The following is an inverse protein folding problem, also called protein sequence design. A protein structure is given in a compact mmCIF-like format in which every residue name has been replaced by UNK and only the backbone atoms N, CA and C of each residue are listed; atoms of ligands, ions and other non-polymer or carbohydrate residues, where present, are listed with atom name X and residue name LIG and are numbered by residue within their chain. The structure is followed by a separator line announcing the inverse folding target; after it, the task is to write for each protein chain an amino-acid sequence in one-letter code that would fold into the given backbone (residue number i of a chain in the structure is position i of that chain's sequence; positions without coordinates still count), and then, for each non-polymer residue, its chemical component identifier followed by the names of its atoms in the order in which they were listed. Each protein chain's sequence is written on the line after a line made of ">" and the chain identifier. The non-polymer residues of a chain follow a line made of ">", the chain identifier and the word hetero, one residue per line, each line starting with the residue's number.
data_IF_747481518715
#
_entry.id   IF_747481518715
#
_cell.length_a   1.000
_cell.length_b   1.000
_cell.length_c   1.000
_cell.angle_alpha   90.00
_cell.angle_beta   90.00
_cell.angle_gamma   90.00
#
_symmetry.space_group_name_H-M   'P 1'
#
loop_
_entity.id
_entity.type
_entity.pdbx_description
1 polymer ?
#
# COMPACT_ATOMS: atom_id res chain seq x y z
N UNK A 1 19.03 20.78 -11.90
CA UNK A 1 18.05 19.63 -11.13
C UNK A 1 18.50 19.53 -9.61
N UNK A 2 19.61 20.42 -9.34
CA UNK A 2 19.75 19.60 -7.85
C UNK A 2 20.34 21.07 -7.00
N UNK A 3 19.95 22.08 -7.96
CA UNK A 3 20.19 23.75 -7.07
C UNK A 3 18.69 23.69 -6.10
N UNK A 4 18.93 24.00 -4.78
CA UNK A 4 17.70 24.31 -3.58
C UNK A 4 17.00 23.09 -2.60
N UNK A 5 17.92 21.86 -3.10
CA UNK A 5 17.32 20.66 -2.27
C UNK A 5 18.12 20.64 -1.17
N UNK A 6 17.54 21.09 0.07
CA UNK A 6 18.03 20.64 1.17
C UNK A 6 18.38 19.39 1.83
N UNK A 7 19.06 19.90 3.31
CA UNK A 7 19.76 18.48 3.83
C UNK A 7 18.50 17.62 3.76
N UNK A 8 17.22 18.36 4.47
CA UNK A 8 15.92 17.78 5.13
C UNK A 8 15.46 16.62 3.55
N UNK A 9 15.00 17.54 2.99
CA UNK A 9 15.20 16.26 1.35
C UNK A 9 15.35 15.43 0.99
N UNK A 10 17.00 15.06 1.45
CA UNK A 10 17.76 13.86 1.42
C UNK A 10 17.30 12.63 2.43
N UNK A 11 17.28 13.64 3.72
CA UNK A 11 16.91 12.88 4.82
C UNK A 11 15.56 12.42 4.79
N UNK A 12 14.28 12.64 4.01
CA UNK A 12 13.28 12.59 4.31
C UNK A 12 13.38 10.63 2.93
N UNK A 13 14.42 11.43 1.63
CA UNK A 13 14.48 10.02 0.86
C UNK A 13 15.18 9.01 1.23
N UNK A 14 16.46 9.02 2.29
CA UNK A 14 16.55 8.24 3.02
C UNK A 14 15.81 7.49 4.04
N UNK A 15 15.22 7.97 4.77
CA UNK A 15 13.89 7.53 5.56
C UNK A 15 12.73 6.51 5.08
N UNK A 16 12.41 7.04 3.41
CA UNK A 16 10.81 6.58 2.81
C UNK A 16 12.09 5.01 2.29
N UNK A 17 13.14 5.06 1.93
CA UNK A 17 14.20 3.82 1.71
C UNK A 17 14.27 2.75 2.60
N UNK A 18 14.78 3.32 4.31
CA UNK A 18 14.50 2.57 5.36
C UNK A 18 13.45 1.77 5.66
N UNK A 19 12.17 2.98 5.69
CA UNK A 19 10.96 2.20 6.14
C UNK A 19 10.55 0.84 4.68
N UNK A 20 10.89 1.11 3.26
CA UNK A 20 10.55 0.13 2.51
C UNK A 20 11.30 -1.36 2.91
N UNK A 21 12.76 -0.93 3.24
CA UNK A 21 13.73 -2.08 3.10
C UNK A 21 13.09 -3.10 4.74
N UNK A 22 12.94 -2.07 5.74
CA UNK A 22 12.65 -2.72 7.07
C UNK A 22 11.28 -3.08 6.42
N UNK A 23 10.06 -2.62 6.22
CA UNK A 23 9.04 -3.85 5.69
C UNK A 23 8.92 -4.84 4.30
N UNK A 24 10.12 -4.76 3.69
CA UNK A 24 10.43 -5.92 2.80
C UNK A 24 10.98 -6.82 3.95
N UNK A 25 11.64 -6.69 4.69
CA UNK A 25 12.88 -7.71 5.84
C UNK A 25 11.88 -8.37 7.02
N UNK A 26 10.90 -7.68 7.35
CA UNK A 26 9.67 -7.49 8.31
C UNK A 26 9.30 -9.34 8.35
N UNK A 27 9.54 -10.15 9.08
CA UNK A 27 9.04 -11.24 9.47
C UNK A 27 8.22 -11.70 10.44
N UNK A 28 7.71 -10.49 10.81
CA UNK A 28 6.73 -10.32 12.09
C UNK A 28 5.70 -8.96 12.15
N UNK A 29 4.08 -9.07 11.48
CA UNK A 29 3.68 -8.07 11.12
C UNK A 29 3.27 -7.13 12.32
N UNK A 30 3.53 -6.79 12.97
CA UNK A 30 3.70 -6.00 13.80
C UNK A 30 4.94 -4.53 13.22
N UNK A 31 6.01 -5.64 12.73
CA UNK A 31 7.19 -4.93 12.38
C UNK A 31 6.92 -4.39 11.17
N UNK A 32 6.30 -5.51 10.42
CA UNK A 32 6.07 -4.70 9.04
C UNK A 32 4.68 -3.78 9.09
N UNK A 33 4.07 -3.48 10.18
CA UNK A 33 3.14 -2.26 9.72
C UNK A 33 3.75 -1.35 10.26
N UNK A 34 4.79 -1.18 11.18
CA UNK A 34 5.53 -0.24 12.05
C UNK A 34 6.56 0.54 11.07
N UNK A 35 7.12 -0.07 10.02
CA UNK A 35 7.67 0.34 8.42
C UNK A 35 6.89 0.84 7.76
N UNK A 36 5.95 0.27 7.51
CA UNK A 36 5.03 0.49 6.76
C UNK A 36 3.96 1.79 6.95
N UNK A 37 3.81 2.26 7.99
CA UNK A 37 3.37 3.83 8.39
C UNK A 37 4.42 4.63 8.58
N UNK A 38 6.18 4.34 8.94
CA UNK A 38 7.30 4.96 8.88
C UNK A 38 7.32 5.89 7.65
N UNK A 39 7.11 5.15 6.57
CA UNK A 39 7.44 6.00 5.78
C UNK A 39 6.16 6.96 5.11
N UNK A 40 5.15 7.04 5.75
CA UNK A 40 4.05 7.93 5.81
C UNK A 40 5.04 9.74 5.98
N UNK A 41 5.35 9.70 6.83
CA UNK A 41 5.72 10.90 7.21
C UNK A 41 7.01 11.64 6.52
N UNK A 42 7.87 10.86 6.31
CA UNK A 42 8.69 11.42 4.89
C UNK A 42 8.18 11.54 3.97
N UNK A 43 7.45 10.79 3.63
CA UNK A 43 6.54 11.11 2.20
C UNK A 43 5.74 12.28 2.23
N UNK A 44 5.07 12.25 3.40
CA UNK A 44 3.97 13.62 3.92
C UNK A 44 4.94 15.28 3.69
N UNK A 45 6.01 14.83 4.04
CA UNK A 45 6.93 16.18 3.96
C UNK A 45 8.06 15.90 2.58
N UNK A 46 8.07 15.41 1.68
CA UNK A 46 7.99 15.46 1.04
C UNK A 46 7.08 15.94 -0.32
N UNK A 47 6.15 15.67 -0.24
CA UNK A 47 4.93 16.16 -0.70
C UNK A 47 4.65 17.64 -0.31
N UNK A 48 4.30 18.04 1.12
CA UNK A 48 4.19 18.75 1.37
C UNK A 48 4.94 20.06 1.46
N UNK A 49 6.24 20.26 1.71
CA UNK A 49 7.33 21.14 1.72
C UNK A 49 8.19 21.16 0.15
N UNK A 50 8.19 20.46 -0.60
CA UNK A 50 8.88 19.99 -1.92
C UNK A 50 8.12 19.84 -3.19
N UNK A 51 7.03 19.83 -2.91
CA UNK A 51 5.61 19.70 -4.24
C UNK A 51 5.69 21.04 -4.63
N UNK A 52 5.09 20.62 -5.67
CA UNK A 52 3.92 21.87 -7.10
C UNK A 52 2.86 22.25 -6.47
N UNK A 53 2.30 22.68 -7.11
CA UNK A 53 0.77 23.55 -7.66
C UNK A 53 0.16 23.04 -5.84
N UNK A 54 -1.12 22.48 -6.06
CA UNK A 54 -1.92 22.52 -4.76
C UNK A 54 -1.48 21.45 -3.86
N UNK A 55 0.22 21.28 -3.39
CA UNK A 55 0.80 20.24 -2.67
C UNK A 55 0.16 20.10 -1.28
N UNK A 56 -0.40 21.14 -0.64
CA UNK A 56 -1.00 20.90 0.63
C UNK A 56 -2.64 20.41 1.24
N UNK A 57 -3.17 20.02 -0.43
CA UNK A 57 -4.38 19.56 -0.35
C UNK A 57 -4.19 17.74 -0.80
N UNK A 58 -2.82 17.57 -2.12
CA UNK A 58 -2.27 16.72 -2.06
C UNK A 58 -1.68 15.66 -1.28
N UNK A 59 -1.19 16.21 -0.46
CA UNK A 59 -0.73 16.03 0.90
C UNK A 59 -1.50 15.46 2.29
N UNK A 60 -2.57 16.40 2.65
CA UNK A 60 -3.27 15.93 2.72
C UNK A 60 -4.61 14.46 2.34
N UNK A 61 -4.45 14.60 1.54
CA UNK A 61 -5.82 13.57 0.38
C UNK A 61 -4.44 12.25 0.68
N UNK A 62 -3.61 12.33 0.16
CA UNK A 62 -2.57 11.01 -0.05
C UNK A 62 -2.62 10.34 1.98
N UNK A 63 -2.29 11.07 2.67
CA UNK A 63 -2.39 10.72 3.73
C UNK A 63 -3.64 10.58 4.50
N UNK A 64 -4.38 10.93 4.10
CA UNK A 64 -6.35 10.44 4.75
C UNK A 64 -6.32 9.40 3.95
N UNK A 65 -5.94 8.97 2.76
CA UNK A 65 -6.07 8.00 1.96
C UNK A 65 -5.30 6.84 2.72
N UNK A 66 -4.32 6.62 2.71
CA UNK A 66 -3.08 5.54 3.44
C UNK A 66 -3.94 5.24 4.63
N UNK A 67 -3.77 6.75 5.73
CA UNK A 67 -4.04 6.46 7.24
C UNK A 67 -5.28 5.31 6.93
N UNK A 68 -6.51 5.93 6.75
CA UNK A 68 -7.67 4.88 7.10
C UNK A 68 -7.28 3.43 6.53
N UNK A 69 -6.86 3.28 5.27
CA UNK A 69 -6.40 2.08 5.04
C UNK A 69 -5.75 0.95 6.11
N UNK A 70 -4.64 1.41 5.91
CA UNK A 70 -3.24 1.25 7.20
C UNK A 70 -4.08 1.17 8.67
N UNK A 71 -4.98 1.89 8.96
CA UNK A 71 -5.62 1.67 10.67
C UNK A 71 -6.56 0.19 10.76
N UNK A 72 -7.21 0.10 9.71
CA UNK A 72 -8.47 -0.68 9.06
C UNK A 72 -7.36 -1.72 9.22
N UNK A 73 -6.31 -2.21 8.54
CA UNK A 73 -5.25 -3.32 9.02
C UNK A 73 -4.66 -3.47 9.88
N UNK A 74 -4.18 -2.24 10.99
CA UNK A 74 -4.00 -2.18 12.12
C UNK A 74 -4.92 -2.82 13.09
N UNK A 75 -6.28 -2.68 13.27
CA UNK A 75 -7.03 -3.82 13.84
C UNK A 75 -6.91 -5.13 13.38
N UNK A 76 -6.91 -5.32 12.61
CA UNK A 76 -6.92 -7.18 11.96
C UNK A 76 -5.90 -7.88 12.91
N UNK A 77 -4.50 -6.89 12.58
CA UNK A 77 -3.12 -7.26 13.14
C UNK A 77 -3.05 -7.79 14.51
N UNK A 78 -3.61 -6.71 15.17
CA UNK A 78 -4.10 -7.01 16.71
C UNK A 78 -5.05 -7.76 17.13
N UNK A 79 -6.05 -8.33 16.45
CA UNK A 79 -6.87 -8.92 16.76
C UNK A 79 -6.43 -10.38 16.38
N UNK A 80 -5.77 -10.66 15.28
CA UNK A 80 -5.02 -11.88 15.18
C UNK A 80 -3.90 -12.02 16.23
N UNK A 81 -3.29 -11.34 16.63
CA UNK A 81 -2.38 -11.73 18.00
C UNK A 81 -3.30 -11.95 18.99
N UNK A 82 -4.59 -11.16 19.38
CA UNK A 82 -5.30 -12.21 20.41
C UNK A 82 -5.88 -13.11 19.83
N UNK A 83 -6.36 -13.69 18.91
CA UNK A 83 -6.90 -14.70 18.99
C UNK A 83 -5.62 -15.94 18.93
N UNK A 84 -4.43 -15.21 18.21
CA UNK A 84 -3.39 -16.28 18.63
C UNK A 84 -3.08 -16.61 20.02
N UNK A 85 -2.91 -15.19 20.96
CA UNK A 85 -3.00 -15.59 22.51
C UNK A 85 -3.80 -16.40 23.07
N UNK A 86 -5.03 -16.17 22.54
CA UNK A 86 -6.30 -16.97 23.10
C UNK A 86 -5.91 -18.77 22.59
N UNK A 87 -5.95 -19.28 21.69
CA UNK A 87 -5.79 -20.55 21.17
C UNK A 87 -4.30 -21.33 21.85
N UNK A 88 -3.19 -19.91 22.02
CA UNK A 88 -1.56 -20.84 22.28
C UNK A 88 -1.43 -20.38 23.82
N UNK A 89 -1.61 -19.36 24.68
CA UNK A 89 -1.15 -19.11 25.58
C UNK A 89 -0.21 -18.05 25.32
N UNK A 90 0.26 -17.71 24.23
CA UNK A 90 1.41 -16.75 24.01
C UNK A 90 1.21 -15.60 23.12
N UNK A 91 1.94 -14.62 23.51
CA UNK A 91 1.42 -13.64 22.49
C UNK A 91 3.26 -13.60 21.19
N UNK A 92 2.63 -13.70 20.11
CA UNK A 92 3.03 -13.21 18.95
C UNK A 92 2.44 -13.02 17.60
N UNK A 93 3.53 -12.05 17.12
CA UNK A 93 2.90 -11.67 15.17
C UNK A 93 3.76 -12.25 14.48
N UNK A 94 4.40 -13.23 14.61
CA UNK A 94 5.03 -13.79 13.46
C UNK A 94 4.05 -14.43 12.63
N UNK A 95 4.38 -13.90 11.27
CA UNK A 95 3.45 -14.42 9.96
C UNK A 95 3.05 -15.98 10.35
N UNK A 96 4.27 -16.91 9.88
CA UNK A 96 4.28 -18.09 10.23
C UNK A 96 3.61 -18.51 11.45
N UNK A 97 3.29 -18.06 12.63
CA UNK A 97 2.42 -18.51 13.68
C UNK A 97 1.22 -17.68 13.73
N UNK A 98 1.14 -16.55 12.82
CA UNK A 98 -0.46 -16.78 12.54
C UNK A 98 -1.21 -17.18 11.51
N UNK A 99 -0.40 -17.75 10.76
CA UNK A 99 -1.10 -18.81 9.43
C UNK A 99 -1.92 -19.87 10.65
N UNK A 100 -1.34 -20.49 11.65
CA UNK A 100 -1.83 -21.75 12.19
C UNK A 100 -3.18 -21.26 13.14
N UNK A 101 -3.46 -20.26 13.07
CA UNK A 101 -4.62 -20.10 13.63
C UNK A 101 -5.96 -20.41 13.49
N UNK A 102 -6.63 -22.11 13.75
CA UNK A 102 -7.52 -22.22 13.74
C UNK A 102 -8.68 -22.02 14.13
N UNK A 103 -9.23 -21.40 15.00
CA UNK A 103 -10.40 -21.06 16.02
C UNK A 103 -10.92 -19.76 15.65
N UNK A 104 -10.74 -18.88 14.75
CA UNK A 104 -11.56 -18.26 13.89
C UNK A 104 -12.67 -18.03 12.89
N UNK A 105 -13.74 -17.98 13.24
CA UNK A 105 -14.65 -18.07 12.36
C UNK A 105 -15.02 -17.69 11.14
N UNK A 106 -15.54 -18.23 10.03
CA UNK A 106 -14.93 -17.53 8.47
C UNK A 106 -15.75 -16.15 8.45
N UNK A 107 -15.98 -15.76 9.10
CA UNK A 107 -16.98 -14.47 8.94
C UNK A 107 -16.49 -13.24 9.63
N UNK A 108 -15.42 -13.88 10.54
CA UNK A 108 -14.54 -12.57 11.46
C UNK A 108 -13.17 -12.93 10.29
N UNK A 109 -12.68 -14.00 9.75
CA UNK A 109 -11.70 -14.06 8.63
C UNK A 109 -11.66 -13.39 7.55
N UNK A 110 -13.22 -13.28 7.29
CA UNK A 110 -13.75 -12.12 5.45
C UNK A 110 -13.43 -11.22 6.18
N UNK A 111 -13.70 -10.74 7.17
CA UNK A 111 -13.32 -8.88 7.68
C UNK A 111 -11.85 -8.73 7.94
N UNK A 112 -11.33 -9.51 8.70
CA UNK A 112 -9.79 -9.38 8.83
C UNK A 112 -9.07 -8.97 7.21
N UNK A 113 -9.59 -10.20 6.44
CA UNK A 113 -9.02 -10.24 5.06
C UNK A 113 -9.41 -9.11 4.31
N UNK A 114 -10.63 -8.40 4.35
CA UNK A 114 -10.83 -6.99 3.63
C UNK A 114 -10.66 -5.93 4.61
N UNK A 115 -9.91 -5.55 5.95
CA UNK A 115 -9.25 -4.90 6.40
C UNK A 115 -8.08 -4.53 5.74
N UNK A 116 -7.30 -6.04 6.06
CA UNK A 116 -5.75 -6.39 5.12
C UNK A 116 -5.75 -5.61 3.68
N UNK A 117 -6.90 -6.27 3.02
CA UNK A 117 -7.17 -5.46 1.38
C UNK A 117 -7.38 -3.90 1.26
N UNK A 118 -8.01 -3.51 2.44
CA UNK A 118 -8.04 -1.86 1.96
C UNK A 118 -6.72 -1.33 1.77
N UNK A 119 -6.04 -1.91 3.22
CA UNK A 119 -4.63 -1.25 2.97
C UNK A 119 -3.86 -1.50 2.41
N UNK A 120 -4.03 -2.49 1.10
CA UNK A 120 -3.03 -2.83 0.03
C UNK A 120 -3.69 -2.73 -0.98
N UNK A 121 -5.09 -2.52 -1.81
CA UNK A 121 -5.58 -1.87 -2.29
C UNK A 121 -5.73 -0.28 -2.43
N UNK A 122 -5.41 0.26 -1.37
CA UNK A 122 -5.19 1.82 -1.36
C UNK A 122 -3.57 1.95 -2.09
N UNK A 123 -3.22 1.42 -1.53
CA UNK A 123 -1.58 1.23 -1.85
C UNK A 123 -1.16 1.38 -3.50
N UNK A 124 -1.69 -0.29 -3.70
CA UNK A 124 -1.97 -0.42 -5.37
C UNK A 124 -2.41 0.08 -6.05
N UNK A 125 -2.99 1.33 -5.61
CA UNK A 125 -3.87 2.06 -6.41
C UNK A 125 -5.44 1.58 -7.44
N UNK A 126 -5.86 0.64 -6.43
CA UNK A 126 -6.53 -0.54 -7.30
C UNK A 126 -8.36 0.31 -7.63
N UNK A 127 -8.41 0.46 -8.79
CA UNK A 127 -10.19 1.02 -8.45
C UNK A 127 -10.89 0.48 -7.40
N UNK A 128 -11.81 1.76 -7.02
CA UNK A 128 -12.14 3.11 -7.58
C UNK A 128 -10.53 3.75 -6.78
N UNK A 129 -9.72 3.43 -5.27
CA UNK A 129 -8.95 3.59 -4.30
C UNK A 129 -7.74 4.52 -5.27
N UNK A 130 -7.80 4.74 -6.37
CA UNK A 130 -6.46 5.26 -6.75
C UNK A 130 -6.60 6.63 -7.22
N UNK A 131 -7.63 7.42 -7.00
CA UNK A 131 -7.87 8.98 -7.11
C UNK A 131 -6.49 10.17 -6.15
N UNK A 132 -5.48 9.11 -5.53
CA UNK A 132 -4.89 10.15 -4.61
C UNK A 132 -3.61 9.84 -5.37
N UNK A 133 -3.22 8.85 -6.40
CA UNK A 133 -1.58 8.42 -6.66
C UNK A 133 -2.02 9.72 -8.12
N UNK A 134 -2.81 10.22 -8.82
CA UNK A 134 -2.89 11.14 -10.03
C UNK A 134 -2.27 12.62 -9.32
N UNK A 135 -2.75 12.97 -8.32
CA UNK A 135 -2.73 14.44 -7.95
C UNK A 135 -1.47 14.25 -7.19
N UNK A 136 -0.83 13.32 -6.61
CA UNK A 136 0.93 12.82 -5.78
C UNK A 136 1.54 13.13 -6.94
N UNK A 137 1.73 12.20 -8.27
CA UNK A 137 2.29 12.19 -9.12
C UNK A 137 2.85 13.65 -9.60
N UNK A 138 1.54 14.62 -9.84
CA UNK A 138 1.58 15.66 -10.52
C UNK A 138 2.17 16.63 -9.82
N UNK A 139 2.23 17.09 -8.44
CA UNK A 139 2.55 17.99 -7.58
C UNK A 139 3.97 16.98 -6.74
N UNK A 140 4.05 16.34 -6.76
CA UNK A 140 5.21 15.62 -6.18
C UNK A 140 6.33 16.26 -6.55
N UNK A 141 7.71 16.60 -6.04
CA UNK A 141 9.01 16.31 -6.73
C UNK A 141 9.30 14.98 -7.35
N UNK A 142 10.31 15.40 -8.88
CA UNK A 142 10.63 13.73 -9.32
C UNK A 142 10.62 12.84 -8.38
N UNK A 143 12.44 13.02 -7.41
CA UNK A 143 12.18 12.18 -6.93
C UNK A 143 11.34 11.62 -5.72
N UNK A 144 10.57 12.09 -5.41
CA UNK A 144 9.84 11.29 -4.46
C UNK A 144 8.58 10.06 -5.26
N UNK A 145 8.04 11.24 -6.63
CA UNK A 145 7.47 10.03 -7.79
C UNK A 145 8.48 9.29 -7.63
N UNK A 146 9.64 8.85 -8.33
CA UNK A 146 10.17 7.91 -8.49
C UNK A 146 10.38 6.83 -7.48
N UNK A 147 10.01 7.41 -6.05
CA UNK A 147 10.33 6.84 -5.10
C UNK A 147 8.85 5.29 -4.90
N UNK A 148 7.81 6.79 -5.06
CA UNK A 148 6.30 6.04 -5.19
C UNK A 148 6.09 4.77 -5.95
N UNK A 149 6.68 5.89 -7.51
CA UNK A 149 6.08 4.48 -8.83
C UNK A 149 7.11 3.20 -8.31
N UNK A 150 8.25 3.21 -7.84
CA UNK A 150 9.22 2.02 -8.35
C UNK A 150 8.99 1.18 -7.18
N UNK A 151 8.93 1.41 -5.84
CA UNK A 151 9.02 0.74 -4.63
C UNK A 151 7.62 0.52 -4.06
N UNK A 152 7.09 1.77 -3.51
CA UNK A 152 6.60 1.96 -2.75
C UNK A 152 4.97 1.47 -2.95
N UNK A 153 4.12 1.61 -4.24
CA UNK A 153 3.38 0.92 -4.86
C UNK A 153 3.48 -0.25 -5.07
N UNK A 154 4.45 -1.37 -5.79
CA UNK A 154 5.24 -2.85 -5.70
C UNK A 154 5.16 -3.22 -4.06
N UNK A 155 5.28 -2.92 -3.12
CA UNK A 155 5.03 -2.56 -1.92
C UNK A 155 3.87 -3.50 -1.17
N UNK A 156 2.39 -2.94 -1.68
CA UNK A 156 1.28 -3.65 -1.27
C UNK A 156 1.53 -4.65 -2.14
N UNK A 157 1.48 -5.16 -3.42
CA UNK A 157 1.77 -6.30 -4.00
C UNK A 157 2.32 -7.14 -3.68
N UNK A 158 3.53 -7.03 -2.98
CA UNK A 158 4.45 -7.54 -2.13
C UNK A 158 3.27 -8.69 -0.78
N UNK A 159 2.92 -7.28 -0.01
CA UNK A 159 2.73 -7.12 0.98
C UNK A 159 1.11 -8.88 0.63
N UNK A 160 0.18 -8.67 0.18
CA UNK A 160 -0.43 -9.26 -0.49
C UNK A 160 -0.05 -11.01 -0.87
N UNK A 161 1.13 -11.04 -1.07
CA UNK A 161 1.54 -12.37 -1.71
C UNK A 161 2.63 -12.69 -0.43
N UNK A 162 3.48 -11.88 0.31
CA UNK A 162 4.00 -12.59 1.58
C UNK A 162 2.88 -12.36 3.13
N UNK A 163 1.73 -12.20 3.10
CA UNK A 163 1.07 -11.78 3.97
C UNK A 163 -0.24 -12.29 4.11
N UNK A 164 -1.22 -11.52 3.17
CA UNK A 164 -2.64 -11.75 3.28
C UNK A 164 -3.07 -13.38 2.55
N UNK A 165 -2.38 -13.43 1.39
CA UNK A 165 -2.20 -15.30 1.20
C UNK A 165 -2.22 -16.03 2.03
N UNK A 166 -1.33 -15.96 2.45
CA UNK A 166 -0.61 -17.13 3.62
C UNK A 166 -1.92 -17.03 4.87
N UNK A 167 -1.75 -16.38 5.22
CA UNK A 167 -2.91 -16.02 6.53
C UNK A 167 -4.52 -16.10 6.24
N UNK A 168 -4.85 -16.08 4.81
CA UNK A 168 -6.47 -16.59 4.78
C UNK A 168 -6.26 -16.62 3.25
N UNK A 169 -5.77 -18.38 3.63
CA UNK A 169 -5.42 -19.03 1.84
C UNK A 169 -6.81 -18.83 1.36
N UNK A 170 -7.77 -19.81 2.55
CA UNK A 170 -9.86 -20.18 1.88
C UNK A 170 -10.25 -19.27 1.14
N UNK A 171 -9.86 -17.97 2.30
CA UNK A 171 -10.42 -16.10 1.74
C UNK A 171 -10.39 -15.93 0.11
N UNK A 172 -8.91 -16.16 0.11
CA UNK A 172 -8.18 -15.57 -0.90
C UNK A 172 -8.79 -16.67 -2.41
N UNK A 173 -8.62 -17.59 -2.47
CA UNK A 173 -9.13 -18.26 -3.39
C UNK A 173 -10.59 -18.20 -3.73
N UNK A 174 -11.68 -18.44 -2.89
CA UNK A 174 -12.82 -17.53 -3.05
C UNK A 174 -13.22 -16.19 -3.58
N UNK A 175 -12.09 -14.98 -3.26
CA UNK A 175 -11.98 -14.08 -3.86
C UNK A 175 -11.56 -13.40 -5.17
N UNK A 176 -10.87 -14.57 -5.57
CA UNK A 176 -9.65 -14.74 -6.69
C UNK A 176 -10.47 -14.03 -7.89
N UNK A 177 -11.86 -14.73 -8.33
CA UNK A 177 -12.00 -14.34 -9.31
C UNK A 177 -12.26 -12.76 -9.31
N UNK A 178 -12.89 -11.96 -8.72
CA UNK A 178 -12.62 -10.43 -7.93
C UNK A 178 -11.53 -9.67 -8.23
N UNK A 179 -10.26 -10.69 -7.93
CA UNK A 179 -9.13 -9.80 -8.16
C UNK A 179 -8.65 -10.21 -9.59
N UNK A 180 -9.27 -11.00 -10.26
CA UNK A 180 -8.95 -10.79 -11.73
C UNK A 180 -9.89 -9.78 -12.82
N UNK A 181 -10.83 -9.65 -12.26
CA UNK A 181 -12.24 -8.82 -12.71
C UNK A 181 -11.86 -7.58 -12.42
N UNK A 182 -11.28 -7.25 -11.27
CA UNK A 182 -11.27 -5.59 -10.96
C UNK A 182 -10.06 -5.08 -11.64
N UNK A 183 -8.56 -6.26 -11.50
CA UNK A 183 -7.95 -6.42 -11.67
C UNK A 183 -7.61 -5.78 -13.84
N UNK A 184 -8.46 -6.78 -14.66
CA UNK A 184 -8.82 -6.60 -15.96
C UNK A 184 -9.36 -5.56 -16.12
N UNK A 185 -10.21 -4.72 -15.19
CA UNK A 185 -10.98 -4.01 -15.26
C UNK A 185 -9.96 -2.15 -15.47
N UNK A 186 -9.05 -2.29 -14.24
CA UNK A 186 -8.17 -1.15 -13.83
C UNK A 186 -7.24 -1.20 -14.76
N UNK A 187 -6.23 -2.52 -15.49
CA UNK A 187 -6.03 -2.27 -16.59
C UNK A 187 -6.25 -1.35 -18.30
N UNK A 188 -7.60 -1.89 -18.38
CA UNK A 188 -8.13 -0.99 -19.43
C UNK A 188 -8.40 -0.13 -19.03
N UNK A 189 -9.02 0.59 -18.29
CA UNK A 189 -9.48 1.58 -17.19
C UNK A 189 -8.14 2.97 -17.44
N UNK A 190 -7.47 2.43 -16.06
CA UNK A 190 -6.11 3.42 -16.51
C UNK A 190 -5.47 3.45 -17.74
N UNK A 191 -5.41 2.29 -18.89
CA UNK A 191 -4.65 2.17 -20.27
C UNK A 191 -5.21 3.08 -21.11
N UNK A 192 -6.33 3.07 -20.62
CA UNK A 192 -7.16 4.41 -21.72
C UNK A 192 -7.27 5.73 -21.02
N UNK A 193 -7.11 6.17 -19.38
CA UNK A 193 -7.00 7.20 -19.00
C UNK A 193 -5.51 7.87 -19.39
N UNK A 194 -4.60 6.83 -19.38
CA UNK A 194 -3.11 6.86 -19.84
C UNK A 194 -2.80 7.71 -21.01
N UNK A 195 -3.58 7.79 -22.00
CA UNK A 195 -3.43 7.66 -23.39
C UNK A 195 -4.40 9.46 -23.65
N UNK A 196 -5.41 9.51 -22.70
CA UNK A 196 -6.02 10.89 -22.58
C UNK A 196 -5.73 11.98 -21.73
N UNK A 197 -4.40 12.12 -21.52
CA UNK A 197 -3.61 12.53 -20.29
C UNK A 197 -2.61 13.65 -20.95
N UNK A 198 -2.95 15.23 -20.84
CA UNK A 198 -2.43 15.80 -21.61
C UNK A 198 -1.07 16.70 -20.95
N UNK A 199 -1.15 15.74 -19.52
CA UNK A 199 -0.12 16.27 -18.32
C UNK A 199 1.00 15.10 -18.48
N UNK A 200 2.00 14.90 -18.86
CA UNK A 200 3.17 13.46 -18.90
C UNK A 200 3.13 12.85 -17.20
N UNK A 201 3.77 13.59 -16.43
CA UNK A 201 3.53 13.04 -14.92
C UNK A 201 1.91 12.46 -14.82
N UNK A 202 0.79 13.32 -15.19
CA UNK A 202 -0.70 11.92 -15.12
C UNK A 202 -0.55 11.05 -15.91
N UNK A 203 -0.31 10.92 -16.83
CA UNK A 203 0.09 10.00 -17.83
C UNK A 203 0.66 8.67 -17.36
N UNK A 204 1.95 8.74 -16.77
CA UNK A 204 2.53 8.38 -15.97
C UNK A 204 2.23 7.49 -14.79
N UNK A 205 1.08 8.48 -13.87
CA UNK A 205 0.67 7.77 -12.88
C UNK A 205 -0.37 6.82 -13.79
N UNK A 206 -1.19 7.25 -14.14
CA UNK A 206 -2.49 5.97 -14.82
C UNK A 206 -1.78 5.19 -15.59
N UNK A 207 -0.53 4.98 -16.30
CA UNK A 207 0.73 3.80 -16.67
C UNK A 207 0.75 2.97 -15.52
N UNK A 208 1.28 3.63 -14.83
CA UNK A 208 1.76 2.64 -13.49
C UNK A 208 0.80 1.93 -12.52
N UNK A 209 -0.95 2.74 -12.48
CA UNK A 209 -1.34 2.50 -11.78
C UNK A 209 -2.16 0.99 -12.68
N UNK A 210 -2.13 1.32 -14.74
CA UNK A 210 -2.90 0.03 -15.40
C UNK A 210 -2.03 -1.02 -15.30
N UNK A 211 -0.34 -0.98 -15.03
CA UNK A 211 0.72 -1.90 -15.02
C UNK A 211 0.40 -2.68 -13.88
N UNK A 212 -0.05 -1.77 -12.38
CA UNK A 212 -0.08 -2.75 -10.96
C UNK A 212 -1.42 -3.50 -11.40
N UNK A 213 -2.30 -2.60 -11.85
CA UNK A 213 -3.88 -3.54 -11.88
C UNK A 213 -3.77 -5.06 -12.73
N UNK A 214 -2.62 -4.97 -14.22
CA UNK A 214 -2.08 -6.22 -14.40
C UNK A 214 -1.64 -7.15 -13.48
N UNK A 215 -0.76 -6.62 -12.65
CA UNK A 215 0.14 -7.49 -11.68
C UNK A 215 -1.28 -8.44 -10.44
N UNK A 216 -2.04 -7.43 -10.21
CA UNK A 216 -3.04 -7.16 -9.19
C UNK A 216 -4.19 -8.88 -10.11
N UNK A 217 -4.02 -8.69 -11.25
CA UNK A 217 -4.83 -9.85 -11.94
C UNK A 217 -4.17 -11.12 -12.23
N UNK A 218 -3.29 -10.95 -11.84
CA UNK A 218 -2.01 -12.22 -12.00
C UNK A 218 -1.72 -12.87 -10.77
N UNK A 219 -2.02 -12.55 -9.77
CA UNK A 219 -2.03 -12.90 -7.93
C UNK A 219 -3.08 -13.48 -7.71
#
# INVERSE_FOLDING_TARGET
>A
LWEGKTKGYWINMLLVQTGVTGAVLALDVVLFYFFWEVMLLPVFLLIGQYGFGNRVFTTIKVTVYTMVGSLLMFIAILYLGVAYHNEFGTWSFAYDKLMTITTIDYNTKVWLFLAFLAAFAIKIPIFPLHTWIMETYKNAPTGAVFLLSSIMAKLGVYAIVRFMIPIFPDIYVEFSTWFVAIGLFGLIYFGIAALMQDDIKRMFAYSSASHLSFISAGI
#
